data_IF_554751247989
#
_entry.id   IF_554751247989
#
_cell.length_a   1.000
_cell.length_b   1.000
_cell.length_c   1.000
_cell.angle_alpha   90.00
_cell.angle_beta   90.00
_cell.angle_gamma   90.00
#
_symmetry.space_group_name_H-M   'P 1'
#
loop_
_entity.id
_entity.type
_entity.pdbx_description
1 polymer ?
#
# COMPACT_ATOMS: atom_id res chain seq x y z
N UNK A 1 -5.03 3.70 -36.82
CA UNK A 1 -3.33 3.51 -36.45
C UNK A 1 -3.59 3.23 -34.80
N UNK A 2 -3.70 4.24 -34.41
CA UNK A 2 -3.46 4.37 -32.72
C UNK A 2 -4.65 3.45 -31.93
N UNK A 3 -5.87 3.43 -32.72
CA UNK A 3 -6.95 2.92 -31.68
C UNK A 3 -6.45 1.66 -32.20
N UNK A 4 -5.74 0.94 -33.17
CA UNK A 4 -5.37 -0.51 -32.97
C UNK A 4 -4.38 -0.82 -32.11
N UNK A 5 -3.57 0.18 -32.22
CA UNK A 5 -2.26 -0.61 -30.76
C UNK A 5 -2.92 -0.53 -29.60
N UNK A 6 -4.17 0.44 -29.29
CA UNK A 6 -4.82 0.23 -27.65
C UNK A 6 -5.26 -1.08 -27.93
N UNK A 7 -6.34 -1.25 -28.51
CA UNK A 7 -7.05 -2.82 -28.17
C UNK A 7 -5.84 -4.12 -28.80
N UNK A 8 -4.60 -3.82 -29.13
CA UNK A 8 -3.98 -5.14 -29.57
C UNK A 8 -2.74 -5.04 -27.90
N UNK A 9 -2.83 -3.92 -27.55
CA UNK A 9 -2.27 -3.41 -25.84
C UNK A 9 -2.80 -4.28 -25.00
N UNK A 10 -4.19 -3.59 -25.20
CA UNK A 10 -4.98 -4.05 -23.78
C UNK A 10 -5.17 -6.10 -23.31
N UNK A 11 -4.88 -6.36 -24.97
CA UNK A 11 -5.20 -7.96 -24.60
C UNK A 11 -3.53 -8.36 -23.60
N UNK A 12 -2.62 -8.12 -24.68
CA UNK A 12 -1.52 -8.12 -24.79
C UNK A 12 -1.12 -7.67 -23.06
N UNK A 13 -1.58 -6.72 -22.62
CA UNK A 13 -1.14 -6.57 -21.15
C UNK A 13 -1.92 -7.70 -20.32
N UNK A 14 -3.37 -7.98 -20.47
CA UNK A 14 -3.99 -9.24 -19.69
C UNK A 14 -3.26 -10.17 -19.95
N UNK A 15 -2.80 -10.63 -20.71
CA UNK A 15 -2.33 -11.99 -21.51
C UNK A 15 -0.74 -11.77 -20.44
N UNK A 16 0.00 -11.15 -20.83
CA UNK A 16 1.40 -10.50 -20.05
C UNK A 16 1.02 -10.79 -18.49
N UNK A 17 0.15 -10.33 -17.38
CA UNK A 17 -0.27 -10.01 -16.28
C UNK A 17 -0.52 -11.66 -15.98
N UNK A 18 -1.45 -12.02 -16.42
CA UNK A 18 -1.83 -13.27 -16.51
C UNK A 18 -0.62 -14.26 -16.00
N UNK A 19 0.48 -14.45 -16.87
CA UNK A 19 1.45 -15.56 -16.86
C UNK A 19 2.24 -14.69 -15.64
N UNK A 20 2.20 -13.79 -15.27
CA UNK A 20 3.21 -12.95 -14.41
C UNK A 20 2.85 -13.60 -12.96
N UNK A 21 1.22 -13.13 -13.06
CA UNK A 21 0.73 -13.70 -11.90
C UNK A 21 0.52 -15.48 -11.77
N UNK A 22 0.91 -16.03 -12.59
CA UNK A 22 0.55 -17.47 -12.75
C UNK A 22 2.24 -18.13 -12.08
N UNK A 23 3.43 -17.22 -12.78
CA UNK A 23 4.38 -17.70 -11.93
C UNK A 23 4.64 -17.22 -10.82
N UNK A 24 4.26 -16.00 -10.13
CA UNK A 24 4.00 -15.98 -8.80
C UNK A 24 3.57 -17.16 -8.02
N UNK A 25 2.64 -17.91 -8.25
CA UNK A 25 1.95 -18.68 -7.46
C UNK A 25 2.55 -20.17 -7.30
N UNK A 26 3.12 -20.71 -9.01
CA UNK A 26 4.08 -21.39 -9.48
C UNK A 26 5.07 -21.45 -8.67
N UNK A 27 6.24 -20.39 -8.12
CA UNK A 27 7.19 -20.66 -7.37
C UNK A 27 7.37 -21.64 -6.29
N UNK A 28 6.40 -21.37 -5.52
CA UNK A 28 6.03 -22.14 -4.26
C UNK A 28 5.98 -23.62 -4.58
N UNK A 29 5.99 -24.21 -5.83
CA UNK A 29 6.38 -25.32 -5.79
C UNK A 29 7.58 -25.96 -6.45
N UNK A 30 8.65 -24.79 -6.14
CA UNK A 30 10.02 -25.09 -6.32
C UNK A 30 10.49 -24.84 -5.03
N UNK A 31 10.75 -24.71 -3.94
CA UNK A 31 10.88 -24.64 -3.11
C UNK A 31 12.53 -24.69 -2.95
N UNK A 32 12.73 -26.27 -2.91
CA UNK A 32 13.76 -27.51 -2.62
C UNK A 32 14.44 -27.02 -4.13
N UNK A 33 14.37 -25.98 -4.86
CA UNK A 33 14.56 -26.12 -6.20
C UNK A 33 15.89 -24.79 -7.00
N UNK A 34 16.34 -24.55 -6.33
CA UNK A 34 17.31 -22.69 -6.38
C UNK A 34 17.55 -22.47 -7.56
N UNK A 35 17.87 -23.28 -8.51
CA UNK A 35 18.13 -22.90 -10.02
C UNK A 35 16.88 -22.85 -11.07
N UNK A 36 16.02 -23.59 -10.66
CA UNK A 36 14.53 -23.32 -11.09
C UNK A 36 13.63 -22.10 -10.90
N UNK A 37 13.80 -21.98 -9.28
CA UNK A 37 13.35 -20.67 -8.97
C UNK A 37 13.88 -19.40 -9.63
N UNK A 38 15.27 -19.19 -9.77
CA UNK A 38 16.08 -18.37 -10.25
C UNK A 38 15.81 -18.11 -11.89
N UNK A 39 15.33 -19.47 -12.29
CA UNK A 39 14.34 -19.28 -14.01
C UNK A 39 13.47 -17.97 -13.78
N UNK A 40 12.56 -18.75 -13.15
CA UNK A 40 11.21 -17.86 -12.45
C UNK A 40 11.31 -16.84 -12.47
N UNK A 41 11.83 -15.97 -11.66
CA UNK A 41 12.25 -14.77 -10.89
C UNK A 41 12.51 -14.14 -12.46
N UNK A 42 13.33 -14.26 -13.11
CA UNK A 42 14.00 -13.87 -14.22
C UNK A 42 12.91 -13.88 -15.71
N UNK A 43 12.22 -14.81 -15.59
CA UNK A 43 10.96 -14.24 -16.42
C UNK A 43 10.05 -13.17 -15.80
N UNK A 44 9.64 -13.16 -14.84
CA UNK A 44 9.30 -12.48 -14.07
C UNK A 44 9.46 -11.32 -14.58
N UNK A 45 10.52 -11.11 -14.20
CA UNK A 45 11.11 -9.65 -14.65
C UNK A 45 11.32 -9.11 -16.24
N UNK A 46 11.05 -10.15 -17.12
CA UNK A 46 10.95 -9.72 -18.28
C UNK A 46 9.51 -9.49 -18.47
N UNK A 47 8.42 -10.49 -17.85
CA UNK A 47 7.32 -9.93 -18.14
C UNK A 47 6.72 -8.45 -17.60
N UNK A 48 7.55 -8.43 -16.46
CA UNK A 48 7.37 -6.71 -15.78
C UNK A 48 7.65 -5.79 -16.84
N UNK A 49 8.67 -6.10 -17.78
CA UNK A 49 9.35 -4.68 -18.48
C UNK A 49 8.90 -4.92 -19.79
N UNK A 50 7.93 -6.11 -20.21
CA UNK A 50 7.01 -5.93 -20.98
C UNK A 50 6.07 -5.19 -20.95
N UNK A 51 5.36 -5.35 -19.63
CA UNK A 51 3.76 -5.07 -19.26
C UNK A 51 4.15 -3.16 -19.32
N UNK A 52 5.94 -2.75 -18.53
CA UNK A 52 6.27 -1.53 -18.49
C UNK A 52 6.53 -0.69 -19.21
N UNK A 53 6.59 -1.25 -20.48
CA UNK A 53 7.54 -0.80 -21.76
C UNK A 53 5.78 -1.24 -22.74
N UNK A 54 4.56 -1.73 -22.52
CA UNK A 54 3.49 -1.65 -23.44
C UNK A 54 2.99 -0.35 -22.87
N UNK A 55 2.60 -0.57 -21.65
CA UNK A 55 1.77 0.62 -21.20
C UNK A 55 2.57 1.95 -21.57
N UNK A 56 3.97 2.17 -21.25
CA UNK A 56 4.40 3.83 -21.93
C UNK A 56 4.16 3.98 -23.29
N UNK A 57 4.73 2.61 -23.86
CA UNK A 57 4.05 2.62 -25.28
C UNK A 57 3.03 3.20 -26.01
N UNK A 58 2.06 2.99 -25.00
CA UNK A 58 0.72 3.09 -25.53
C UNK A 58 0.36 4.75 -24.76
N UNK A 59 0.53 4.81 -23.71
CA UNK A 59 0.81 6.56 -23.33
C UNK A 59 1.25 7.66 -24.33
N UNK A 60 2.34 6.92 -24.69
CA UNK A 60 3.42 8.15 -25.73
C UNK A 60 2.65 7.89 -27.36
N UNK A 61 1.91 6.54 -27.76
CA UNK A 61 1.62 6.60 -28.77
C UNK A 61 0.69 7.23 -29.14
N UNK A 62 -0.43 7.63 -27.89
CA UNK A 62 -1.53 8.17 -27.42
C UNK A 62 -1.60 10.04 -27.76
N UNK A 63 -0.44 9.99 -26.76
CA UNK A 63 -0.48 11.59 -26.56
C UNK A 63 0.39 12.70 -27.34
N UNK A 64 1.68 11.82 -28.28
CA UNK A 64 2.83 12.32 -28.46
C UNK A 64 3.71 12.95 -28.11
N UNK A 65 3.77 13.14 -26.60
CA UNK A 65 4.59 13.76 -25.48
C UNK A 65 5.88 12.97 -25.58
N UNK A 66 6.82 13.95 -26.05
CA UNK A 66 8.27 13.11 -25.52
C UNK A 66 8.67 13.30 -24.73
N UNK A 67 8.20 13.85 -23.42
CA UNK A 67 7.97 13.94 -22.38
C UNK A 67 7.66 12.71 -21.25
N UNK A 68 6.54 12.01 -21.81
CA UNK A 68 6.71 10.36 -21.61
C UNK A 68 7.54 9.38 -21.57
N UNK A 69 8.13 9.76 -23.20
CA UNK A 69 9.47 8.63 -23.36
C UNK A 69 10.68 8.87 -22.26
N UNK A 70 10.89 10.27 -22.39
CA UNK A 70 11.94 10.49 -21.53
C UNK A 70 11.95 9.68 -20.11
N UNK A 71 10.09 9.69 -19.53
CA UNK A 71 10.59 9.58 -17.96
C UNK A 71 9.94 8.32 -17.67
N UNK A 72 9.87 7.50 -18.94
CA UNK A 72 9.80 6.03 -19.17
C UNK A 72 11.22 5.48 -18.68
N UNK A 73 12.24 5.77 -19.98
CA UNK A 73 13.53 5.91 -19.19
C UNK A 73 14.15 6.31 -18.15
N UNK A 74 13.51 7.30 -17.45
CA UNK A 74 14.42 7.30 -16.03
C UNK A 74 13.60 6.57 -15.24
N UNK A 75 12.47 6.34 -14.99
CA UNK A 75 11.72 4.88 -14.38
C UNK A 75 12.40 3.10 -14.59
N UNK A 76 12.71 2.94 -16.14
CA UNK A 76 13.33 2.15 -16.05
C UNK A 76 14.50 1.87 -15.70
N UNK A 77 15.71 3.37 -15.51
CA UNK A 77 16.80 3.22 -14.92
C UNK A 77 16.88 3.09 -13.40
N UNK A 78 16.14 3.66 -12.89
CA UNK A 78 15.42 3.35 -11.30
C UNK A 78 15.02 1.90 -11.06
N UNK A 79 13.98 1.02 -12.08
CA UNK A 79 13.75 -0.04 -11.30
C UNK A 79 14.54 -1.01 -11.59
N UNK A 80 15.60 -0.85 -12.66
CA UNK A 80 17.08 -1.75 -12.88
C UNK A 80 18.21 -1.00 -11.82
N UNK A 81 18.19 -0.53 -11.10
CA UNK A 81 18.74 0.25 -9.82
C UNK A 81 18.39 -0.08 -8.67
N UNK A 82 17.17 -0.23 -8.63
CA UNK A 82 16.94 -1.05 -7.18
C UNK A 82 16.71 -2.25 -7.52
N UNK A 83 16.97 -2.70 -8.14
CA UNK A 83 17.12 -4.55 -8.64
C UNK A 83 18.25 -4.77 -8.48
N UNK A 84 19.00 -4.12 -8.85
CA UNK A 84 21.20 -4.54 -9.33
C UNK A 84 21.61 -4.09 -7.37
N UNK A 85 20.65 -2.97 -6.48
CA UNK A 85 21.42 -2.60 -5.59
C UNK A 85 20.86 -3.71 -4.74
N UNK A 86 19.86 -4.16 -5.04
CA UNK A 86 19.33 -5.29 -3.54
C UNK A 86 19.90 -6.36 -3.88
N UNK A 87 20.56 -7.15 -5.21
CA UNK A 87 20.69 -8.00 -5.81
C UNK A 87 22.10 -8.01 -5.06
N UNK A 88 22.90 -6.89 -5.29
CA UNK A 88 24.55 -6.89 -4.66
C UNK A 88 24.17 -6.93 -2.99
N UNK A 89 23.94 -6.43 -2.60
CA UNK A 89 23.77 -5.87 -0.74
C UNK A 89 22.89 -6.87 -0.21
N UNK A 90 21.63 -7.16 -0.40
CA UNK A 90 21.02 -7.79 -0.05
C UNK A 90 20.38 -9.00 -0.09
N UNK A 91 21.85 -10.12 -0.78
CA UNK A 91 21.63 -11.73 -1.09
C UNK A 91 20.25 -12.21 -0.70
N UNK A 92 19.87 -12.18 0.47
CA UNK A 92 19.04 -13.11 1.43
C UNK A 92 17.78 -12.57 1.22
N UNK A 93 17.52 -10.96 0.19
CA UNK A 93 16.04 -10.66 0.50
C UNK A 93 15.08 -11.45 -0.92
N UNK A 94 13.83 -11.45 -0.37
CA UNK A 94 13.56 -12.56 -1.58
C UNK A 94 13.59 -11.50 -2.63
N UNK A 95 13.54 -12.72 -3.78
CA UNK A 95 13.83 -12.12 -5.10
C UNK A 95 12.17 -11.76 -5.60
N UNK A 96 10.96 -12.96 -4.89
CA UNK A 96 9.31 -12.85 -5.78
C UNK A 96 9.06 -11.46 -5.16
N UNK A 97 9.29 -11.24 -3.74
CA UNK A 97 8.82 -9.82 -3.05
C UNK A 97 9.47 -8.52 -4.13
N UNK A 98 10.65 -8.35 -3.82
CA UNK A 98 11.33 -7.75 -4.81
C UNK A 98 10.92 -7.21 -6.32
N UNK A 99 10.88 -8.58 -7.15
CA UNK A 99 9.88 -8.47 -8.26
C UNK A 99 8.34 -8.17 -8.33
N UNK A 100 7.84 -8.42 -7.62
CA UNK A 100 6.02 -7.96 -7.06
C UNK A 100 6.15 -6.30 -7.00
N UNK A 101 6.81 -5.89 -5.87
CA UNK A 101 7.43 -4.26 -5.50
C UNK A 101 7.74 -3.49 -6.82
N UNK A 102 8.06 -4.12 -7.62
CA UNK A 102 8.55 -3.21 -8.89
C UNK A 102 7.62 -3.49 -9.63
N UNK A 103 6.84 -4.47 -9.84
CA UNK A 103 5.42 -4.60 -10.64
C UNK A 103 4.76 -3.43 -10.27
N UNK A 104 4.09 -3.73 -9.08
CA UNK A 104 3.32 -2.89 -8.19
C UNK A 104 3.54 -1.75 -8.55
N UNK A 105 4.44 -0.50 -8.17
CA UNK A 105 5.46 0.39 -8.75
C UNK A 105 5.46 0.72 -10.57
N UNK A 106 5.45 -0.42 -11.13
CA UNK A 106 5.44 -0.28 -12.53
C UNK A 106 4.03 0.47 -12.87
N UNK A 107 2.96 -0.34 -12.39
CA UNK A 107 1.39 -0.40 -12.97
C UNK A 107 0.72 1.24 -12.41
N UNK A 108 1.62 0.91 -11.03
CA UNK A 108 1.25 2.30 -10.45
C UNK A 108 1.60 4.07 -10.98
N UNK A 109 2.87 3.90 -11.79
CA UNK A 109 3.18 4.94 -12.60
C UNK A 109 3.31 4.97 -13.53
N UNK A 110 2.32 4.47 -14.76
CA UNK A 110 1.78 3.85 -15.88
C UNK A 110 0.59 4.88 -15.36
N UNK A 111 -0.89 4.11 -14.45
CA UNK A 111 -1.38 4.68 -13.88
C UNK A 111 -1.46 6.05 -13.73
N UNK A 112 -0.77 6.12 -12.98
CA UNK A 112 -0.56 7.94 -12.42
C UNK A 112 -0.06 8.86 -13.25
N UNK A 113 0.43 8.32 -14.62
CA UNK A 113 1.13 9.02 -15.29
C UNK A 113 -0.20 9.08 -16.44
N UNK A 114 -0.96 8.21 -16.63
CA UNK A 114 -1.79 8.48 -17.21
C UNK A 114 -2.96 9.47 -17.37
N UNK A 115 -3.26 9.66 -15.61
CA UNK A 115 -4.35 10.73 -14.84
C UNK A 115 -3.12 11.81 -14.94
N UNK A 116 -2.21 12.39 -14.63
CA UNK A 116 -1.37 13.19 -14.42
C UNK A 116 0.03 12.97 -14.38
N UNK A 117 1.23 13.55 -15.44
CA UNK A 117 2.52 13.48 -15.39
C UNK A 117 2.80 14.56 -14.22
N UNK A 118 2.60 15.55 -14.20
CA UNK A 118 2.69 16.08 -12.87
C UNK A 118 2.87 15.34 -11.50
N UNK A 119 1.79 14.51 -11.49
CA UNK A 119 2.09 14.00 -10.13
C UNK A 119 2.80 12.96 -10.01
N UNK A 120 2.83 11.95 -11.39
CA UNK A 120 3.75 11.31 -11.37
C UNK A 120 5.03 11.33 -11.26
N UNK A 121 5.66 12.44 -11.29
CA UNK A 121 6.87 12.78 -11.55
C UNK A 121 7.71 13.22 -9.98
N UNK A 122 6.44 14.17 -9.36
CA UNK A 122 6.35 14.14 -7.59
C UNK A 122 6.29 12.64 -6.99
N UNK A 123 5.65 12.17 -8.10
CA UNK A 123 5.75 10.38 -7.13
C UNK A 123 6.94 10.07 -7.16
N UNK A 124 7.54 10.16 -8.53
CA UNK A 124 9.05 9.46 -8.97
C UNK A 124 10.05 10.10 -8.30
N UNK A 125 9.79 10.98 -7.77
CA UNK A 125 11.02 11.70 -6.63
C UNK A 125 10.50 11.25 -5.49
N UNK A 126 9.40 10.83 -4.85
CA UNK A 126 9.22 10.22 -3.71
C UNK A 126 9.83 9.42 -3.25
N UNK A 127 9.19 8.13 -4.52
CA UNK A 127 9.62 6.90 -4.66
C UNK A 127 10.90 6.83 -4.92
N UNK A 128 12.11 7.43 -5.79
CA UNK A 128 13.53 7.42 -5.51
C UNK A 128 14.38 7.65 -4.10
N UNK A 129 13.54 8.77 -3.41
CA UNK A 129 14.03 9.01 -2.15
C UNK A 129 13.73 7.79 -1.21
N UNK A 130 12.00 7.55 -0.78
CA UNK A 130 11.82 6.16 -0.30
C UNK A 130 12.69 5.13 -0.18
N UNK A 131 13.14 4.52 -1.43
CA UNK A 131 13.83 3.62 -2.16
C UNK A 131 15.32 3.58 -1.63
N UNK A 132 16.04 4.92 -1.41
CA UNK A 132 17.44 5.34 -0.90
C UNK A 132 17.09 4.85 0.73
N UNK A 133 15.98 5.31 1.37
CA UNK A 133 15.68 5.30 2.47
C UNK A 133 15.35 3.92 2.85
N UNK A 134 14.71 2.98 2.18
CA UNK A 134 14.23 2.03 2.43
C UNK A 134 16.05 0.69 2.34
N UNK A 135 17.02 0.99 1.98
CA UNK A 135 18.02 0.41 1.53
C UNK A 135 19.60 0.82 3.09
N UNK A 136 19.14 1.68 3.85
CA UNK A 136 19.96 2.42 4.68
C UNK A 136 18.73 1.51 6.02
N UNK A 137 17.87 1.49 5.76
CA UNK A 137 17.07 0.90 6.86
C UNK A 137 17.98 -0.62 7.78
N UNK A 138 17.78 -1.51 7.24
CA UNK A 138 18.57 -2.73 7.24
C UNK A 138 20.14 -2.50 8.32
N UNK A 139 20.73 -1.94 7.23
CA UNK A 139 22.21 -1.70 8.06
C UNK A 139 22.22 -0.85 8.99
N UNK A 140 21.27 0.15 9.50
CA UNK A 140 20.94 1.22 10.87
C UNK A 140 20.52 0.05 11.63
N UNK A 141 19.82 -0.71 11.29
CA UNK A 141 19.19 -1.81 12.16
C UNK A 141 20.39 -2.89 12.57
N UNK A 142 21.01 -3.71 11.57
CA UNK A 142 21.92 -4.81 12.25
C UNK A 142 22.76 -4.08 13.29
N UNK A 143 23.22 -3.35 13.20
CA UNK A 143 24.26 -2.18 13.99
C UNK A 143 24.58 -1.61 15.03
N UNK A 144 22.89 -1.16 15.34
CA UNK A 144 22.58 -0.60 16.47
C UNK A 144 21.99 -1.43 17.32
N UNK A 145 22.04 -2.60 18.33
CA UNK A 145 21.77 -3.06 19.29
C UNK A 145 21.01 -1.54 20.40
N UNK A 146 21.59 -0.63 20.55
CA UNK A 146 20.87 0.61 21.33
C UNK A 146 19.43 0.62 20.99
N UNK A 147 19.04 0.23 19.93
CA UNK A 147 17.41 0.39 19.28
C UNK A 147 16.90 -0.19 20.36
N UNK A 148 16.99 -1.41 20.73
CA UNK A 148 16.62 -2.51 21.81
C UNK A 148 16.19 -1.99 23.04
N UNK A 149 17.19 -0.96 23.86
CA UNK A 149 16.98 0.06 24.81
C UNK A 149 16.40 0.88 24.85
N UNK A 150 15.98 1.51 23.87
CA UNK A 150 15.13 2.62 23.62
C UNK A 150 13.46 3.04 23.94
N UNK A 151 12.74 1.69 24.52
CA UNK A 151 11.52 1.48 24.32
C UNK A 151 11.16 2.57 24.41
N UNK A 152 10.92 3.32 25.86
CA UNK A 152 10.25 3.89 26.72
C UNK A 152 10.42 5.22 25.79
N UNK A 153 11.50 5.09 24.83
CA UNK A 153 12.13 6.89 24.22
C UNK A 153 10.63 6.27 23.01
N UNK A 154 10.59 5.76 22.73
CA UNK A 154 9.53 5.42 21.33
C UNK A 154 7.95 5.86 21.66
N UNK A 155 7.65 4.98 22.66
CA UNK A 155 6.36 5.27 23.22
C UNK A 155 6.31 6.91 23.68
N UNK A 156 7.62 6.92 24.86
CA UNK A 156 7.18 8.65 24.73
C UNK A 156 7.06 9.94 23.76
N UNK A 157 7.76 9.66 22.97
CA UNK A 157 8.17 10.29 21.41
C UNK A 157 7.14 9.94 20.53
N UNK A 158 6.50 8.84 20.56
CA UNK A 158 4.88 8.53 19.32
C UNK A 158 4.35 9.05 20.55
N UNK A 159 3.62 9.21 21.77
CA UNK A 159 2.21 9.44 22.34
C UNK A 159 2.91 10.97 22.45
N UNK A 160 3.53 11.41 22.52
CA UNK A 160 3.93 13.23 22.73
C UNK A 160 3.50 13.63 21.25
N UNK A 161 3.82 13.15 20.10
CA UNK A 161 3.72 13.23 18.94
C UNK A 161 1.93 13.18 18.61
N UNK A 162 1.26 12.30 18.67
CA UNK A 162 0.15 12.28 18.66
C UNK A 162 -0.77 13.24 19.43
N UNK A 163 0.25 13.60 20.69
CA UNK A 163 -1.25 14.04 21.80
C UNK A 163 -0.67 16.15 20.89
N UNK A 164 0.47 16.30 20.39
CA UNK A 164 0.42 17.41 19.48
C UNK A 164 -0.38 17.73 18.65
N UNK A 165 -0.20 16.93 17.52
CA UNK A 165 -1.33 16.38 17.05
C UNK A 165 -2.82 16.61 17.13
N UNK A 166 -3.18 16.02 18.95
CA UNK A 166 -4.87 15.92 18.60
C UNK A 166 -5.25 17.24 19.23
N UNK A 167 -4.49 18.19 19.38
CA UNK A 167 -3.92 19.57 20.44
C UNK A 167 -4.36 20.65 19.29
N UNK A 168 -2.92 20.93 18.45
CA UNK A 168 -2.75 21.33 17.09
C UNK A 168 -2.77 21.06 15.95
N UNK A 169 -3.43 19.60 15.52
CA UNK A 169 -3.70 19.62 14.04
C UNK A 169 -4.69 20.02 13.14
N UNK A 170 -4.59 20.46 11.83
CA UNK A 170 -5.70 20.75 11.49
C UNK A 170 -6.60 20.09 11.07
N UNK A 171 -8.16 20.36 10.57
CA UNK A 171 -9.21 19.40 10.18
C UNK A 171 -8.69 19.23 9.09
N UNK A 172 -8.55 18.10 8.94
CA UNK A 172 -8.76 17.32 7.33
C UNK A 172 -10.26 16.05 7.47
N UNK A 173 -10.86 16.44 6.80
CA UNK A 173 -12.43 15.45 5.90
C UNK A 173 -12.98 15.25 7.59
N UNK A 174 -12.42 15.75 8.22
CA UNK A 174 -13.37 15.88 9.81
C UNK A 174 -12.65 15.37 10.70
N UNK A 175 -11.30 15.13 10.41
CA UNK A 175 -10.66 14.45 11.30
C UNK A 175 -9.37 15.48 11.83
N UNK A 176 -8.35 15.52 12.54
CA UNK A 176 -7.30 16.21 12.99
C UNK A 176 -6.37 15.14 12.89
N UNK A 177 -5.46 15.38 11.30
CA UNK A 177 -4.32 14.37 10.68
C UNK A 177 -3.25 15.10 10.68
N UNK A 178 -3.07 16.29 10.71
CA UNK A 178 -1.93 16.95 10.23
C UNK A 178 -1.34 18.07 10.91
N UNK A 179 -0.57 18.20 10.59
CA UNK A 179 -0.22 19.98 11.06
C UNK A 179 0.86 20.31 9.75
N UNK A 180 0.23 21.86 9.24
CA UNK A 180 0.21 22.22 8.42
C UNK A 180 1.52 23.11 8.61
N UNK A 181 2.92 23.42 7.69
CA UNK A 181 3.68 24.34 7.60
C UNK A 181 3.64 25.22 6.61
N UNK A 182 2.51 26.46 6.52
CA UNK A 182 3.04 26.81 4.87
C UNK A 182 2.10 25.77 4.16
N UNK A 183 2.98 25.65 3.08
CA UNK A 183 2.39 24.54 2.23
C UNK A 183 2.94 23.38 1.98
N UNK A 184 3.29 22.57 3.11
CA UNK A 184 3.81 21.48 3.73
C UNK A 184 2.84 21.60 5.10
N UNK A 185 2.16 20.02 4.18
CA UNK A 185 1.36 19.03 5.39
C UNK A 185 1.85 18.18 5.86
N UNK A 186 2.56 17.67 6.90
CA UNK A 186 3.00 16.43 7.85
C UNK A 186 1.81 15.98 8.48
N UNK A 187 1.63 14.72 8.33
CA UNK A 187 1.21 13.51 9.14
C UNK A 187 1.55 13.09 10.12
N UNK A 188 2.40 13.12 11.33
CA UNK A 188 3.08 12.75 12.19
C UNK A 188 2.40 11.34 12.56
N UNK A 189 1.20 10.91 12.42
CA UNK A 189 0.91 9.53 12.70
C UNK A 189 1.78 8.51 11.84
N UNK A 190 1.71 8.71 10.63
CA UNK A 190 2.82 7.87 9.59
C UNK A 190 4.16 7.52 9.72
N UNK A 191 4.27 8.45 10.97
CA UNK A 191 5.86 8.14 11.03
C UNK A 191 5.78 7.77 12.75
N UNK A 192 4.70 7.69 13.49
CA UNK A 192 4.56 7.62 14.71
C UNK A 192 4.19 6.17 14.51
N UNK A 193 3.90 5.66 13.97
CA UNK A 193 3.44 4.12 13.48
C UNK A 193 4.67 3.18 13.55
N UNK A 194 5.98 4.03 12.74
CA UNK A 194 7.18 3.12 13.10
C UNK A 194 7.50 2.82 14.42
N UNK A 195 7.81 4.04 15.23
CA UNK A 195 8.10 4.12 16.65
C UNK A 195 7.41 3.26 17.43
N UNK A 196 5.88 2.89 17.08
CA UNK A 196 5.01 2.09 17.59
C UNK A 196 5.28 0.35 17.24
N UNK A 197 5.70 0.25 15.99
CA UNK A 197 6.21 -1.07 16.02
C UNK A 197 7.67 -1.47 16.76
N UNK A 198 8.58 -0.81 16.48
CA UNK A 198 9.56 -0.47 17.50
C UNK A 198 9.32 -0.65 18.91
N UNK A 199 8.64 0.04 19.43
CA UNK A 199 7.96 -0.11 20.67
C UNK A 199 8.09 -1.35 21.00
N UNK A 200 6.66 -1.85 20.30
CA UNK A 200 6.20 -3.37 20.81
C UNK A 200 6.99 -4.26 20.57
N UNK A 201 8.01 -4.20 19.64
CA UNK A 201 8.77 -5.12 18.99
C UNK A 201 10.29 -5.20 20.22
N UNK A 202 10.63 -3.89 21.05
CA UNK A 202 11.68 -3.76 21.84
C UNK A 202 10.73 -4.16 23.15
N UNK A 203 9.65 -4.27 23.29
CA UNK A 203 9.01 -4.48 24.58
C UNK A 203 8.79 -6.34 24.94
N UNK A 204 8.49 -6.74 23.45
CA UNK A 204 8.69 -8.26 23.38
C UNK A 204 9.34 -9.02 23.05
N UNK A 205 10.58 -8.71 22.99
CA UNK A 205 11.75 -9.30 22.36
C UNK A 205 12.42 -10.33 23.33
N UNK A 206 12.69 -9.95 25.17
CA UNK A 206 13.24 -10.76 25.90
C UNK A 206 11.93 -12.01 26.13
N UNK A 207 11.39 -11.19 26.82
CA UNK A 207 9.90 -12.12 27.51
C UNK A 207 8.41 -11.32 26.81
N UNK A 208 7.96 -12.60 26.74
CA UNK A 208 6.34 -12.64 26.08
C UNK A 208 5.40 -12.85 26.80
N UNK A 209 5.57 -12.93 28.60
CA UNK A 209 5.06 -12.79 29.77
C UNK A 209 3.62 -12.53 30.04
N UNK A 210 2.73 -12.88 30.84
CA UNK A 210 1.52 -12.14 30.92
C UNK A 210 1.38 -10.32 31.23
N UNK A 211 2.54 -10.01 32.03
CA UNK A 211 3.00 -9.14 32.59
C UNK A 211 3.46 -7.83 31.29
N UNK A 212 4.29 -8.29 30.74
CA UNK A 212 4.87 -7.61 29.81
C UNK A 212 4.17 -7.31 28.88
N UNK A 213 2.80 -8.55 28.38
CA UNK A 213 1.81 -8.54 27.25
C UNK A 213 1.35 -7.02 28.35
N UNK A 214 0.42 -7.50 29.38
CA UNK A 214 -0.03 -6.38 29.95
C UNK A 214 0.15 -5.00 29.87
N UNK A 215 1.32 -5.02 29.95
CA UNK A 215 2.03 -3.56 30.26
C UNK A 215 1.95 -2.95 28.34
N UNK A 216 2.16 -3.94 27.34
CA UNK A 216 2.46 -3.81 26.42
C UNK A 216 1.20 -2.89 25.48
N UNK A 217 -0.36 -3.44 26.04
CA UNK A 217 -1.20 -3.67 25.85
C UNK A 217 -1.59 -2.35 26.14
N UNK A 218 -1.49 -2.03 27.72
CA UNK A 218 -2.04 -1.01 28.11
C UNK A 218 -1.00 0.73 27.52
N UNK A 219 -0.38 0.58 27.27
CA UNK A 219 0.75 1.43 26.44
C UNK A 219 0.53 1.42 24.92
N UNK A 220 -0.15 0.63 24.47
CA UNK A 220 -0.87 0.75 23.12
C UNK A 220 -2.03 0.98 22.78
N UNK A 221 -2.82 0.65 24.25
CA UNK A 221 -4.07 0.98 23.70
C UNK A 221 -4.06 3.04 24.14
N UNK A 222 -3.39 3.68 24.93
CA UNK A 222 -2.91 5.14 25.25
C UNK A 222 -2.98 5.22 23.86
N UNK A 223 -1.80 5.11 22.59
CA UNK A 223 -1.64 5.60 21.23
C UNK A 223 -3.09 5.51 20.42
N UNK A 224 -3.90 3.89 20.46
CA UNK A 224 -5.51 4.09 19.64
C UNK A 224 -6.19 5.04 20.68
N UNK A 225 -6.39 5.03 21.63
CA UNK A 225 -6.88 6.03 22.39
C UNK A 225 -6.91 7.71 21.95
N UNK A 226 -5.62 7.93 21.81
CA UNK A 226 -5.44 9.25 21.27
C UNK A 226 -5.88 9.21 19.59
N UNK A 227 -6.15 8.60 18.49
CA UNK A 227 -5.80 8.48 17.74
C UNK A 227 -7.75 8.30 17.57
N UNK A 228 -8.03 8.29 18.37
CA UNK A 228 -9.45 7.81 18.45
C UNK A 228 -10.30 9.38 18.99
N UNK A 229 -9.60 9.97 19.77
CA UNK A 229 -9.85 11.59 20.22
C UNK A 229 -9.61 12.62 19.24
N UNK A 230 -8.47 12.00 18.55
CA UNK A 230 -9.13 12.77 17.14
C UNK A 230 -9.00 12.55 16.43
N UNK A 231 -10.22 11.46 16.35
CA UNK A 231 -11.32 10.90 15.02
C UNK A 231 -10.80 10.73 13.79
N UNK A 232 -9.46 10.23 14.08
CA UNK A 232 -8.75 9.40 13.53
C UNK A 232 -8.92 8.02 13.25
N UNK A 233 -10.04 7.20 13.09
CA UNK A 233 -10.59 5.89 13.95
C UNK A 233 -9.78 5.23 12.56
N UNK A 234 -9.33 5.57 11.38
CA UNK A 234 -8.90 5.15 10.37
C UNK A 234 -7.41 4.77 10.74
N UNK A 235 -6.74 5.48 11.43
CA UNK A 235 -5.12 5.59 11.98
C UNK A 235 -5.42 3.89 13.45
N UNK A 236 -6.47 4.94 14.28
CA UNK A 236 -7.17 3.71 15.49
C UNK A 236 -7.19 2.52 14.70
N UNK A 237 -7.48 2.14 13.75
CA UNK A 237 -7.84 0.67 13.49
C UNK A 237 -6.29 0.30 13.07
N UNK A 238 -5.47 1.01 12.01
CA UNK A 238 -3.97 0.30 11.64
C UNK A 238 -2.88 0.15 12.94
N UNK A 239 -3.07 0.92 13.87
CA UNK A 239 -2.16 0.85 15.25
C UNK A 239 -2.77 -0.42 15.59
N UNK A 240 -4.08 -0.35 15.88
CA UNK A 240 -4.91 -1.70 16.61
C UNK A 240 -4.71 -3.03 16.26
N UNK A 241 -4.82 -3.23 15.00
CA UNK A 241 -4.45 -4.38 14.18
C UNK A 241 -2.87 -4.64 14.10
N UNK A 242 -2.19 -3.84 13.97
CA UNK A 242 -0.29 -3.96 13.82
C UNK A 242 -0.22 -4.28 15.26
N UNK A 243 -0.68 -4.37 16.08
CA UNK A 243 -0.32 -4.50 17.49
C UNK A 243 -0.95 -5.44 17.94
N UNK A 244 -1.82 -6.24 17.49
CA UNK A 244 -3.00 -7.36 17.46
C UNK A 244 -1.80 -8.76 16.69
N UNK A 245 -1.44 -8.48 15.47
CA UNK A 245 -0.43 -9.39 15.04
C UNK A 245 0.90 -9.52 15.03
N UNK A 246 1.29 -8.49 15.98
CA UNK A 246 2.59 -8.03 16.68
C UNK A 246 2.80 -8.94 17.94
N UNK A 247 1.68 -9.22 18.78
CA UNK A 247 1.74 -9.47 19.82
C UNK A 247 0.92 -10.96 19.65
N UNK A 248 0.39 -11.60 18.78
CA UNK A 248 0.19 -12.36 17.93
C UNK A 248 1.58 -13.50 17.52
N UNK A 249 2.29 -12.57 16.74
CA UNK A 249 3.74 -13.14 16.28
C UNK A 249 4.24 -13.55 17.24
N UNK A 250 4.51 -12.91 18.85
CA UNK A 250 5.37 -12.97 19.82
C UNK A 250 4.89 -13.76 20.85
N UNK A 251 3.83 -14.11 21.10
CA UNK A 251 3.51 -14.75 21.73
C UNK A 251 2.99 -16.28 21.16
N UNK A 252 2.51 -16.25 20.12
CA UNK A 252 1.68 -17.53 19.06
C UNK A 252 0.68 -18.23 20.08
N UNK A 253 -0.35 -17.24 21.10
CA UNK A 253 -1.55 -17.78 21.43
C UNK A 253 -2.61 -17.50 20.66
N UNK A 254 -3.18 -18.32 19.98
CA UNK A 254 -4.60 -17.69 19.29
C UNK A 254 -5.46 -17.29 19.95
N UNK A 255 -5.68 -17.57 21.22
CA UNK A 255 -6.78 -17.02 21.95
C UNK A 255 -6.38 -15.66 22.30
N UNK A 256 -5.46 -15.25 22.43
CA UNK A 256 -5.28 -13.76 22.83
C UNK A 256 -5.54 -12.82 21.04
N UNK A 257 -5.23 -13.58 19.90
CA UNK A 257 -5.34 -13.24 18.44
C UNK A 257 -6.74 -12.95 18.62
N UNK A 258 -7.56 -14.39 18.68
CA UNK A 258 -9.20 -13.81 19.11
C UNK A 258 -10.25 -12.88 19.96
N UNK A 259 -9.54 -12.88 20.98
CA UNK A 259 -9.92 -11.79 22.31
C UNK A 259 -9.76 -10.55 21.54
N UNK A 260 -8.60 -10.62 21.12
CA UNK A 260 -7.87 -8.93 20.52
C UNK A 260 -9.19 -8.63 19.37
N UNK A 261 -9.56 -9.53 18.38
CA UNK A 261 -10.53 -9.62 16.98
C UNK A 261 -11.58 -9.01 17.97
N UNK A 262 -12.39 -9.86 18.94
CA UNK A 262 -13.61 -9.68 19.95
C UNK A 262 -13.51 -7.81 20.55
N UNK A 263 -12.12 -7.62 20.92
CA UNK A 263 -12.74 -6.21 21.20
C UNK A 263 -12.59 -5.60 19.91
N UNK A 264 -11.75 -5.56 19.18
CA UNK A 264 -11.75 -4.90 17.66
C UNK A 264 -13.45 -4.56 17.50
N UNK A 265 -14.31 -5.96 17.09
CA UNK A 265 -15.75 -6.00 16.84
C UNK A 265 -16.77 -4.97 17.61
N UNK A 266 -16.62 -4.78 19.30
CA UNK A 266 -16.98 -4.14 20.27
C UNK A 266 -16.96 -3.01 19.78
N UNK A 267 -15.65 -2.45 19.69
CA UNK A 267 -14.95 -0.66 19.24
C UNK A 267 -15.82 -0.77 17.98
N UNK A 268 -15.62 -1.19 16.99
CA UNK A 268 -16.45 -1.35 15.85
C UNK A 268 -18.26 -0.46 16.00
N UNK A 269 -18.75 -1.47 16.54
CA UNK A 269 -20.07 -1.24 17.36
C UNK A 269 -20.15 0.47 17.99
N UNK A 270 -19.54 0.27 19.07
CA UNK A 270 -19.49 1.59 19.63
C UNK A 270 -18.88 2.49 19.03
N UNK A 271 -17.82 2.46 18.39
CA UNK A 271 -17.54 3.84 16.95
C UNK A 271 -18.91 4.13 16.08
N UNK A 272 -19.54 2.88 15.23
CA UNK A 272 -20.78 3.24 14.95
C UNK A 272 -21.74 4.06 15.29
N UNK A 273 -21.87 3.83 16.93
CA UNK A 273 -22.55 4.40 17.58
C UNK A 273 -22.59 5.62 17.98
N UNK A 274 -21.53 5.96 18.11
CA UNK A 274 -21.10 7.19 18.85
C UNK A 274 -20.53 8.56 17.80
N UNK A 275 -20.00 7.85 16.75
CA UNK A 275 -19.76 8.68 15.96
C UNK A 275 -20.33 8.98 14.37
N UNK A 276 -20.88 9.96 13.95
CA UNK A 276 -21.86 10.30 13.01
C UNK A 276 -21.28 9.66 11.34
N UNK A 277 -19.97 10.70 11.72
CA UNK A 277 -19.08 10.53 10.65
C UNK A 277 -19.11 8.75 9.92
N UNK A 278 -18.81 7.60 10.93
CA UNK A 278 -18.97 6.59 10.76
C UNK A 278 -20.31 5.73 10.16
N UNK A 279 -21.52 6.69 10.62
CA UNK A 279 -22.98 5.76 10.22
C UNK A 279 -22.78 6.13 9.05
N UNK A 280 -22.24 7.59 8.55
CA UNK A 280 -22.48 8.41 7.07
C UNK A 280 -21.60 7.03 6.12
N UNK A 281 -20.31 6.90 6.39
CA UNK A 281 -19.35 6.07 5.70
C UNK A 281 -20.31 4.46 6.27
N UNK A 282 -20.86 4.01 6.56
CA UNK A 282 -21.39 2.53 6.58
C UNK A 282 -22.83 2.77 5.65
N UNK A 283 -23.49 3.85 5.80
CA UNK A 283 -24.85 3.79 5.17
C UNK A 283 -24.20 4.10 3.55
N UNK A 284 -23.10 4.73 3.34
CA UNK A 284 -22.26 5.18 2.01
C UNK A 284 -21.98 3.62 1.35
N UNK A 285 -21.39 2.90 2.31
CA UNK A 285 -20.77 1.80 1.74
C UNK A 285 -22.08 0.64 1.91
N UNK A 286 -22.84 0.23 2.18
CA UNK A 286 -24.32 -0.60 2.95
C UNK A 286 -24.99 -0.39 1.49
N UNK A 287 -25.20 1.06 1.09
CA UNK A 287 -26.11 1.15 -0.50
C UNK A 287 -26.04 2.82 -0.72
N UNK A 288 -24.60 2.38 -1.76
CA UNK A 288 -24.09 3.67 -1.72
C UNK A 288 -25.25 4.59 -3.08
N UNK A 289 -25.85 4.13 -3.84
CA UNK A 289 -26.86 4.74 -4.69
C UNK A 289 -27.81 5.68 -3.76
N UNK A 290 -28.33 5.18 -2.97
CA UNK A 290 -29.51 5.73 -2.04
C UNK A 290 -28.85 7.49 -1.74
N UNK A 291 -27.59 7.44 -1.56
CA UNK A 291 -26.70 8.50 -0.86
C UNK A 291 -25.94 9.26 -2.05
N UNK A 292 -26.34 9.02 -3.38
CA UNK A 292 -25.00 8.65 -4.58
C UNK A 292 -25.13 10.58 -4.56
N UNK A 293 -26.22 11.61 -4.11
CA UNK A 293 -25.75 13.03 -4.05
C UNK A 293 -24.44 13.84 -3.27
N UNK A 294 -24.60 13.02 -2.46
CA UNK A 294 -23.47 13.07 -1.39
C UNK A 294 -22.57 12.29 -0.74
N UNK A 295 -22.36 11.11 0.38
CA UNK A 295 -21.45 10.67 0.59
C UNK A 295 -20.89 9.21 -0.32
N UNK A 296 -21.87 9.38 -0.97
CA UNK A 296 -21.96 7.89 -2.02
C UNK A 296 -21.56 8.30 -3.21
N UNK A 297 -20.94 9.06 -3.19
CA UNK A 297 -20.84 9.85 -4.76
C UNK A 297 -19.39 9.43 -5.73
N UNK A 298 -18.53 9.56 -4.38
CA UNK A 298 -17.24 8.57 -4.88
C UNK A 298 -17.25 6.80 -4.33
N UNK A 299 -17.88 6.23 -4.07
CA UNK A 299 -18.01 5.10 -4.44
C UNK A 299 -18.59 4.34 -5.64
N UNK A 300 -19.93 5.42 -5.70
CA UNK A 300 -20.79 4.91 -7.25
C UNK A 300 -20.05 5.33 -8.31
N UNK A 301 -18.87 6.31 -8.55
CA UNK A 301 -18.00 6.73 -9.31
C UNK A 301 -16.94 6.00 -9.82
N UNK A 302 -16.95 4.96 -8.83
CA UNK A 302 -15.52 3.78 -8.65
C UNK A 302 -16.33 3.08 -8.78
N UNK A 303 -17.47 2.58 -8.31
CA UNK A 303 -18.32 1.15 -8.70
C UNK A 303 -18.45 1.49 -10.69
N UNK A 304 -19.32 2.49 -10.82
CA UNK A 304 -19.51 2.68 -12.37
C UNK A 304 -18.29 2.17 -13.26
N UNK A 305 -16.86 2.87 -12.83
CA UNK A 305 -15.87 2.98 -13.58
C UNK A 305 -15.66 1.26 -13.83
N UNK A 306 -15.34 0.68 -12.46
CA UNK A 306 -14.83 -0.89 -12.85
C UNK A 306 -16.08 -1.87 -13.25
N UNK A 307 -17.57 -1.21 -13.28
CA UNK A 307 -18.42 -1.58 -13.92
C UNK A 307 -18.47 -1.73 -15.82
N UNK A 308 -18.06 -0.28 -16.60
CA UNK A 308 -17.93 -0.07 -17.87
C UNK A 308 -16.53 -0.58 -18.13
N UNK A 309 -15.75 -0.53 -17.27
CA UNK A 309 -14.35 -1.60 -17.50
C UNK A 309 -14.63 -3.11 -18.11
N UNK A 310 -15.50 -3.57 -17.53
CA UNK A 310 -16.10 -5.29 -17.48
C UNK A 310 -14.57 -6.11 -17.43
N UNK A 311 -14.81 -7.03 -17.97
CA UNK A 311 -14.01 -7.90 -17.87
C UNK A 311 -11.94 -7.89 -18.66
N UNK A 312 -12.18 -6.72 -19.95
CA UNK A 312 -10.82 -6.55 -20.46
C UNK A 312 -10.92 -5.22 -20.75
N UNK A 313 -11.27 -4.39 -19.92
CA UNK A 313 -11.16 -2.99 -19.75
C UNK A 313 -11.60 -2.10 -21.11
N UNK A 314 -11.34 -0.77 -21.51
CA UNK A 314 -11.77 -0.02 -22.40
C UNK A 314 -10.69 -0.09 -23.01
N UNK A 315 -9.88 -0.09 -22.38
CA UNK A 315 -7.49 0.03 -22.81
C UNK A 315 -7.51 1.37 -22.51
N UNK A 316 -6.24 1.55 -22.04
CA UNK A 316 -5.43 2.50 -21.88
C UNK A 316 -5.49 3.49 -22.40
N UNK A 317 -5.81 4.63 -21.46
CA UNK A 317 -6.02 5.99 -22.32
C UNK A 317 -7.59 6.18 -23.03
N UNK A 318 -8.63 5.07 -22.64
CA UNK A 318 -9.68 5.35 -23.26
C UNK A 318 -10.59 5.34 -22.35
N UNK A 319 -10.55 4.87 -20.84
CA UNK A 319 -11.46 5.68 -19.66
C UNK A 319 -11.29 7.10 -19.58
N UNK A 320 -12.60 6.97 -18.33
CA UNK A 320 -12.50 8.69 -17.78
C UNK A 320 -12.33 8.27 -16.43
N UNK A 321 -11.18 8.53 -16.32
CA UNK A 321 -10.39 7.98 -14.45
C UNK A 321 -11.18 9.33 -13.80
N UNK A 322 -10.78 10.61 -14.49
CA UNK A 322 -10.93 11.67 -13.53
C UNK A 322 -12.50 12.22 -13.35
N UNK A 323 -13.33 11.41 -14.02
CA UNK A 323 -14.68 11.27 -13.42
C UNK A 323 -14.91 10.76 -11.69
N UNK A 324 -13.65 9.99 -11.20
CA UNK A 324 -13.36 9.86 -9.92
C UNK A 324 -12.70 10.14 -9.38
N UNK A 325 -13.73 11.12 -7.83
CA UNK A 325 -13.01 12.07 -7.40
C UNK A 325 -11.92 11.37 -6.35
N UNK A 326 -10.77 12.04 -6.39
CA UNK A 326 -9.20 11.61 -5.62
C UNK A 326 -9.09 10.32 -6.39
N UNK A 327 -9.17 10.20 -7.55
CA UNK A 327 -8.72 8.98 -8.16
C UNK A 327 -7.80 8.50 -7.97
N UNK A 328 -6.15 9.70 -7.85
CA UNK A 328 -4.66 9.12 -7.88
C UNK A 328 -4.06 8.65 -6.18
N UNK A 329 -4.98 8.19 -5.53
CA UNK A 329 -5.28 8.28 -4.04
C UNK A 329 -5.67 7.02 -3.98
N UNK A 330 -7.44 7.39 -3.78
CA UNK A 330 -7.74 6.65 -2.86
C UNK A 330 -9.06 5.36 -3.92
N UNK A 331 -8.72 5.61 -5.33
CA UNK A 331 -9.49 5.30 -5.89
C UNK A 331 -8.55 4.42 -7.16
N UNK A 332 -7.42 4.61 -7.44
CA UNK A 332 -6.36 4.10 -8.38
C UNK A 332 -6.55 2.33 -8.92
N UNK A 333 -7.39 2.00 -7.88
CA UNK A 333 -7.60 0.64 -8.42
C UNK A 333 -8.69 0.28 -9.23
N UNK A 334 -9.42 1.49 -9.35
CA UNK A 334 -11.21 1.75 -9.91
C UNK A 334 -10.34 2.11 -11.65
N UNK A 335 -9.67 3.64 -11.27
CA UNK A 335 -8.87 3.67 -12.76
C UNK A 335 -8.13 2.53 -13.37
N UNK A 336 -7.35 1.28 -12.78
CA UNK A 336 -7.18 0.47 -13.81
C UNK A 336 -8.22 -0.43 -13.97
N UNK A 337 -9.32 -1.18 -12.97
CA UNK A 337 -10.18 -1.81 -13.55
C UNK A 337 -11.06 -1.34 -14.67
N UNK A 338 -11.40 0.04 -14.73
CA UNK A 338 -11.92 0.84 -15.93
C UNK A 338 -10.92 0.43 -17.42
N UNK A 339 -9.61 1.19 -17.17
CA UNK A 339 -9.01 1.12 -18.43
C UNK A 339 -8.00 -0.37 -18.55
N UNK A 340 -7.70 -1.32 -18.31
CA UNK A 340 -6.71 -2.18 -18.30
C UNK A 340 -8.51 -3.99 -17.74
N UNK A 341 -9.26 -3.86 -17.22
CA UNK A 341 -10.26 -4.55 -17.14
C UNK A 341 -10.15 -5.55 -15.82
N UNK A 342 -11.39 -6.44 -15.53
CA UNK A 342 -11.43 -6.55 -13.77
C UNK A 342 -10.23 -7.88 -14.22
N UNK A 343 -10.04 -8.86 -15.46
CA UNK A 343 -9.21 -9.91 -15.44
C UNK A 343 -7.48 -9.27 -14.97
N UNK A 344 -7.39 -7.80 -15.43
CA UNK A 344 -5.96 -7.47 -14.58
C UNK A 344 -6.30 -6.93 -13.11
N UNK A 345 -7.11 -6.40 -12.74
CA UNK A 345 -7.63 -6.57 -11.18
C UNK A 345 -7.32 -7.15 -10.53
N UNK A 346 -8.11 -8.20 -11.18
CA UNK A 346 -7.69 -9.88 -9.95
C UNK A 346 -6.29 -10.26 -9.61
N UNK A 347 -5.78 -10.21 -10.79
CA UNK A 347 -4.13 -10.41 -11.19
C UNK A 347 -3.57 -9.41 -10.27
N UNK A 348 -4.05 -8.51 -9.74
CA UNK A 348 -3.49 -7.14 -9.31
C UNK A 348 -3.21 -7.86 -7.62
N UNK A 349 -4.70 -8.24 -7.44
CA UNK A 349 -4.52 -8.81 -5.84
C UNK A 349 -4.13 -9.78 -5.90
N UNK A 350 -4.16 -10.57 -6.35
CA UNK A 350 -3.40 -12.23 -6.54
C UNK A 350 -1.60 -11.96 -6.17
N UNK A 351 -1.31 -10.75 -7.08
CA UNK A 351 -0.15 -10.60 -6.89
C UNK A 351 0.59 -9.79 -5.88
N UNK A 352 -0.38 -9.38 -4.72
CA UNK A 352 -0.42 -8.80 -3.43
C UNK A 352 -0.54 -9.79 -2.64
N UNK A 353 -1.49 -10.88 -2.77
CA UNK A 353 -1.89 -12.15 -1.45
C UNK A 353 -0.55 -12.59 -1.78
N UNK A 354 0.28 -12.88 -3.25
CA UNK A 354 1.49 -13.48 -3.02
C UNK A 354 2.73 -13.26 -2.64
N UNK A 355 2.67 -11.94 -2.61
CA UNK A 355 3.78 -11.20 -1.21
C UNK A 355 3.82 -11.58 0.21
N UNK A 356 2.40 -11.49 0.31
CA UNK A 356 1.77 -12.26 1.85
C UNK A 356 2.06 -13.69 2.04
N UNK A 357 1.71 -14.18 1.31
CA UNK A 357 2.24 -16.04 1.38
C UNK A 357 3.92 -15.85 1.61
N UNK A 358 4.30 -15.24 0.88
CA UNK A 358 5.55 -16.01 0.31
C UNK A 358 6.35 -14.91 1.64
N UNK A 359 5.77 -14.01 2.45
CA UNK A 359 6.33 -13.68 4.00
C UNK A 359 6.10 -14.34 5.10
N UNK A 360 4.60 -14.81 4.90
CA UNK A 360 4.41 -15.93 6.21
C UNK A 360 5.50 -17.37 5.74
N UNK A 361 5.75 -17.51 4.59
CA UNK A 361 6.61 -18.79 4.17
C UNK A 361 7.56 -18.98 4.88
#
# INVERSE_FOLDING_TARGET
MVHLIVQISKYLMILLFLIYTYLCFHIFRFSDRPKKQKRIYEKQRVYMLLIHFDGFLVLYVTTLDLKIAAFYVAQLILFEGIYLIYHLFYKKASELVLNNMIMLLSIGMIILTRISLAKAIRQFIFLTAGSVLALLIPVILQKMSVFRRLTWVYAGIGILALLAVCVMGSYSYGAKLSISFGSISIQPSEFVKILFVFYIASMLYNAADLKQVAITSGVSAVFVLILVASKDLGGALLYFFTYLMLIYAATRRFYVFAGGLGVLVVAALLGYRLFSHVQTRVAAWSDPLSVIDKAGYQICQSLFAIGTGGWFGLGLNQGLPSKIPVVEKDFVFSAIAEEMGGAFAICLILVCISCFLMIFN
#
